data_IF_239271705399
#
_entry.id   IF_239271705399
#
_cell.length_a   1.000
_cell.length_b   1.000
_cell.length_c   1.000
_cell.angle_alpha   90.00
_cell.angle_beta   90.00
_cell.angle_gamma   90.00
#
_symmetry.space_group_name_H-M   'P 1'
#
loop_
_entity.id
_entity.type
_entity.pdbx_description
1 polymer ?
#
# COMPACT_ATOMS: atom_id res chain seq x y z
N UNK A 1 -72.44 -14.92 9.70
CA UNK A 1 -72.37 -14.14 9.07
C UNK A 1 -71.22 -13.61 9.59
N UNK A 2 -69.98 -13.84 9.62
CA UNK A 2 -68.46 -13.40 10.56
C UNK A 2 -67.52 -13.33 9.49
N UNK A 3 -67.18 -11.97 9.50
CA UNK A 3 -66.18 -11.31 8.76
C UNK A 3 -64.77 -11.81 9.72
N UNK A 4 -63.99 -12.69 8.81
CA UNK A 4 -62.51 -12.39 8.90
C UNK A 4 -61.41 -11.43 8.34
N UNK A 5 -60.59 -11.15 9.19
CA UNK A 5 -59.31 -10.56 8.47
C UNK A 5 -58.63 -9.29 8.36
N UNK A 6 -58.06 -8.73 8.78
CA UNK A 6 -57.14 -7.86 9.12
C UNK A 6 -56.06 -8.00 9.43
N UNK A 7 -54.85 -8.47 8.35
CA UNK A 7 -53.95 -8.76 8.11
C UNK A 7 -52.72 -7.79 8.19
N UNK A 8 -52.48 -7.85 9.82
CA UNK A 8 -51.11 -6.16 9.81
C UNK A 8 -50.06 -7.17 9.27
N UNK A 9 -49.51 -7.05 8.27
CA UNK A 9 -48.12 -7.23 7.66
C UNK A 9 -47.44 -6.53 7.72
N UNK A 10 -46.58 -5.97 8.25
CA UNK A 10 -45.44 -5.38 9.04
C UNK A 10 -44.28 -6.16 8.01
N UNK A 11 -43.83 -5.19 6.90
CA UNK A 11 -42.69 -5.18 5.62
C UNK A 11 -41.70 -4.75 6.38
N UNK A 12 -40.70 -5.83 7.22
CA UNK A 12 -39.71 -5.53 7.67
C UNK A 12 -38.91 -4.70 6.00
N UNK A 13 -38.66 -3.50 5.99
CA UNK A 13 -37.60 -3.25 5.38
C UNK A 13 -36.14 -3.60 5.81
N UNK A 14 -35.39 -4.51 5.10
CA UNK A 14 -34.20 -5.15 5.75
C UNK A 14 -33.27 -4.28 4.56
N UNK A 15 -32.99 -3.04 5.49
CA UNK A 15 -31.40 -1.92 5.12
C UNK A 15 -30.72 -3.20 4.24
N UNK A 16 -30.40 -3.25 3.09
CA UNK A 16 -29.06 -4.01 2.43
C UNK A 16 -28.05 -2.69 3.12
N UNK A 17 -27.18 -3.42 3.79
CA UNK A 17 -26.09 -2.22 4.26
C UNK A 17 -24.95 -3.04 3.28
N UNK A 18 -24.88 -3.13 1.99
CA UNK A 18 -23.45 -3.28 1.13
C UNK A 18 -22.94 -1.99 1.93
N UNK A 19 -21.63 -2.58 2.72
CA UNK A 19 -20.60 -2.16 3.20
C UNK A 19 -19.88 -1.38 1.97
N UNK A 20 -19.82 -0.56 1.36
CA UNK A 20 -19.12 0.02 0.27
C UNK A 20 -17.65 0.59 0.90
N UNK A 21 -16.86 -0.23 0.55
CA UNK A 21 -15.17 0.53 0.12
C UNK A 21 -14.97 1.58 -0.38
N UNK A 22 -15.40 2.60 0.22
CA UNK A 22 -14.44 4.12 -0.85
C UNK A 22 -13.37 4.07 -0.46
N UNK A 23 -13.08 4.35 -1.48
CA UNK A 23 -11.60 4.30 -1.96
C UNK A 23 -11.06 5.71 -1.76
N UNK A 24 -10.64 6.56 -0.69
CA UNK A 24 -10.61 8.03 -0.46
C UNK A 24 -9.53 8.59 -1.10
N UNK A 25 -10.09 9.68 -1.81
CA UNK A 25 -9.23 10.77 -2.62
C UNK A 25 -10.40 12.21 -3.26
N UNK A 26 -10.56 12.57 -2.10
CA UNK A 26 -11.20 14.58 -1.98
C UNK A 26 -12.13 14.62 -3.23
N UNK A 27 -13.11 15.23 -2.07
CA UNK A 27 -13.92 16.04 -2.97
C UNK A 27 -13.84 16.34 -4.59
N UNK A 28 -14.54 15.41 -5.46
CA UNK A 28 -16.12 15.69 -6.32
C UNK A 28 -16.48 14.58 -6.56
N UNK A 29 -17.78 14.50 -6.68
CA UNK A 29 -18.24 13.22 -6.61
C UNK A 29 -18.27 13.12 -8.15
N UNK A 30 -17.37 12.06 -8.86
CA UNK A 30 -16.99 11.54 -10.36
C UNK A 30 -18.00 10.30 -10.02
N UNK A 31 -18.69 10.32 -10.88
CA UNK A 31 -19.49 8.91 -11.38
C UNK A 31 -18.66 7.75 -11.76
N UNK A 32 -18.27 7.07 -10.93
CA UNK A 32 -17.52 5.82 -11.04
C UNK A 32 -17.98 4.79 -11.78
N UNK A 33 -19.30 5.10 -12.44
CA UNK A 33 -19.88 3.52 -13.10
C UNK A 33 -20.08 4.15 -14.58
N UNK A 34 -19.94 5.88 -14.99
CA UNK A 34 -20.02 5.57 -16.72
C UNK A 34 -18.54 6.15 -17.21
N UNK A 35 -17.85 6.11 -16.44
CA UNK A 35 -16.16 7.02 -17.06
C UNK A 35 -15.33 5.12 -17.63
N UNK A 36 -15.05 5.50 -18.55
CA UNK A 36 -13.91 4.27 -19.00
C UNK A 36 -12.50 4.69 -18.20
N UNK A 37 -12.31 4.10 -17.66
CA UNK A 37 -11.04 3.92 -16.62
C UNK A 37 -9.97 3.59 -17.32
N UNK A 38 -9.03 4.33 -17.54
CA UNK A 38 -7.94 4.53 -18.73
C UNK A 38 -7.09 3.68 -17.09
N UNK A 39 -6.69 2.99 -17.15
CA UNK A 39 -5.68 2.32 -16.02
C UNK A 39 -4.46 2.97 -16.27
N UNK A 40 -4.00 3.13 -17.45
CA UNK A 40 -2.63 4.09 -17.80
C UNK A 40 -2.53 5.27 -18.06
N UNK A 41 -3.49 6.20 -17.92
CA UNK A 41 -4.32 7.40 -17.91
C UNK A 41 -4.61 7.86 -16.37
N UNK A 42 -4.07 8.09 -15.48
CA UNK A 42 -5.00 8.41 -14.22
C UNK A 42 -5.41 10.28 -14.23
N UNK A 43 -6.66 10.28 -13.88
CA UNK A 43 -7.36 11.69 -14.06
C UNK A 43 -7.01 12.56 -13.34
N UNK A 44 -6.56 11.89 -12.18
CA UNK A 44 -6.58 12.94 -10.35
C UNK A 44 -5.28 13.29 -10.38
N UNK A 45 -4.87 14.68 -9.93
CA UNK A 45 -3.91 15.43 -9.67
C UNK A 45 -3.02 14.18 -8.26
N UNK A 46 -4.08 13.29 -7.57
CA UNK A 46 -3.66 12.99 -6.17
C UNK A 46 -2.76 11.76 -6.60
N UNK A 47 -3.43 10.73 -7.67
CA UNK A 47 -2.65 9.95 -8.11
C UNK A 47 -1.28 9.78 -8.99
N UNK A 48 -0.78 11.09 -9.31
CA UNK A 48 0.19 11.68 -10.30
C UNK A 48 1.36 11.64 -9.15
N UNK A 49 0.63 12.80 -8.44
CA UNK A 49 1.93 12.56 -7.52
C UNK A 49 2.13 11.87 -6.22
N UNK A 50 1.38 10.90 -5.90
CA UNK A 50 1.51 9.23 -5.72
C UNK A 50 2.76 8.59 -6.00
N UNK A 51 2.19 8.26 -7.12
CA UNK A 51 2.87 7.88 -8.11
C UNK A 51 4.63 8.32 -8.46
N UNK A 52 4.61 9.27 -8.44
CA UNK A 52 5.98 10.66 -8.34
C UNK A 52 6.28 9.94 -7.29
N UNK A 53 5.99 9.71 -5.86
CA UNK A 53 6.87 9.17 -4.71
C UNK A 53 7.35 8.25 -4.91
N UNK A 54 6.33 7.24 -4.88
CA UNK A 54 6.59 5.61 -5.54
C UNK A 54 7.89 5.38 -6.45
N UNK A 55 7.76 6.04 -7.62
CA UNK A 55 8.65 6.28 -8.25
C UNK A 55 10.52 6.71 -7.91
N UNK A 56 10.36 7.73 -7.13
CA UNK A 56 11.37 8.22 -6.39
C UNK A 56 11.76 7.76 -5.29
N UNK A 57 10.97 6.76 -4.62
CA UNK A 57 11.56 5.48 -3.78
C UNK A 57 11.76 4.22 -4.56
N UNK A 58 11.34 4.12 -5.45
CA UNK A 58 12.05 2.53 -6.63
C UNK A 58 13.21 2.82 -6.85
N UNK A 59 13.71 4.25 -7.50
CA UNK A 59 14.84 4.60 -8.17
C UNK A 59 15.84 4.57 -7.01
N UNK A 60 15.24 5.08 -5.57
CA UNK A 60 16.68 5.38 -4.45
C UNK A 60 16.94 3.75 -4.37
N UNK A 61 15.71 2.75 -4.31
CA UNK A 61 15.78 1.34 -3.97
C UNK A 61 16.93 0.30 -4.73
N UNK A 62 16.71 1.18 -5.83
CA UNK A 62 17.31 0.47 -7.49
C UNK A 62 19.13 0.62 -6.75
N UNK A 63 19.17 1.46 -6.89
CA UNK A 63 20.67 2.35 -6.42
C UNK A 63 20.85 1.32 -5.05
N UNK A 64 20.41 1.31 -3.81
CA UNK A 64 20.60 0.78 -2.97
C UNK A 64 20.81 -0.84 -2.77
N UNK A 65 20.06 -1.74 -3.96
CA UNK A 65 20.08 -3.01 -4.11
C UNK A 65 20.92 -3.43 -5.26
N UNK A 66 21.34 -2.51 -6.12
CA UNK A 66 22.08 -2.57 -7.44
C UNK A 66 23.41 -2.15 -7.54
N UNK A 67 23.25 -1.13 -6.56
CA UNK A 67 24.62 -0.27 -6.54
C UNK A 67 25.72 -0.93 -6.07
N UNK A 68 25.79 -1.59 -5.28
CA UNK A 68 27.46 -2.23 -4.92
C UNK A 68 27.67 -3.19 -6.01
N UNK A 69 26.93 -3.75 -6.57
CA UNK A 69 27.03 -4.74 -7.52
C UNK A 69 27.48 -3.87 -9.23
N UNK A 70 26.92 -2.52 -9.02
CA UNK A 70 27.67 -2.31 -10.52
C UNK A 70 28.63 -1.57 -10.09
N UNK A 71 28.95 -0.87 -9.10
CA UNK A 71 29.99 -0.22 -8.81
C UNK A 71 31.09 -1.20 -8.78
N UNK A 72 30.68 -2.18 -7.73
CA UNK A 72 32.26 -3.14 -8.49
C UNK A 72 32.02 -3.94 -9.86
N UNK A 73 31.57 -3.76 -10.29
CA UNK A 73 31.61 -3.82 -12.24
C UNK A 73 32.65 -2.84 -12.76
N UNK A 74 32.33 -1.45 -12.33
CA UNK A 74 32.95 -0.40 -12.78
C UNK A 74 34.22 0.11 -12.02
N UNK A 75 34.59 -0.39 -10.40
CA UNK A 75 35.58 -0.38 -9.82
C UNK A 75 35.67 -1.53 -8.98
N UNK A 76 36.34 -2.64 -9.83
CA UNK A 76 36.71 -3.94 -8.55
C UNK A 76 37.62 -3.59 -7.95
N UNK A 77 38.94 -2.97 -7.90
CA UNK A 77 39.83 -3.32 -7.23
C UNK A 77 39.56 -1.87 -5.76
N UNK A 78 39.02 -0.98 -6.37
CA UNK A 78 38.78 0.00 -5.03
C UNK A 78 37.08 -1.36 -3.62
N UNK A 79 36.44 -1.88 -4.82
CA UNK A 79 35.21 -2.25 -4.23
C UNK A 79 35.67 -3.94 -3.61
N UNK A 80 37.39 -4.79 -3.83
CA UNK A 80 37.26 -5.45 -3.28
C UNK A 80 38.69 -5.43 -2.48
N UNK A 81 39.66 -4.80 -2.62
CA UNK A 81 40.81 -4.38 -2.26
C UNK A 81 40.43 -2.96 -0.84
N UNK A 82 39.03 -2.61 -0.57
CA UNK A 82 38.82 -1.86 0.48
C UNK A 82 38.47 -2.98 1.37
N UNK A 83 38.89 -2.72 3.06
CA UNK A 83 38.35 -3.53 4.05
C UNK A 83 37.49 -2.70 5.32
N UNK A 84 36.34 -2.59 5.07
CA UNK A 84 35.70 -2.37 6.40
C UNK A 84 35.12 -3.58 7.50
N UNK A 85 35.65 -3.07 8.58
CA UNK A 85 34.99 -4.36 9.86
C UNK A 85 35.77 -5.88 9.79
N UNK A 86 36.73 -6.04 8.51
CA UNK A 86 37.37 -7.05 8.47
C UNK A 86 37.08 -7.62 6.87
N UNK A 87 35.99 -7.02 6.13
CA UNK A 87 35.07 -7.28 5.45
C UNK A 87 35.61 -7.17 4.07
N UNK A 88 35.20 -7.02 2.97
CA UNK A 88 35.32 -6.29 1.58
C UNK A 88 34.19 -5.44 1.33
N UNK A 89 34.44 -4.38 0.86
CA UNK A 89 34.04 -3.40 0.70
C UNK A 89 32.32 -3.36 0.00
N UNK A 90 32.35 -4.25 -0.98
CA UNK A 90 31.39 -4.53 -1.41
C UNK A 90 30.34 -5.87 -0.93
N UNK A 91 30.75 -6.26 0.30
CA UNK A 91 30.27 -7.16 0.99
C UNK A 91 29.67 -6.45 2.14
N UNK A 92 30.53 -5.42 2.74
CA UNK A 92 29.50 -4.96 3.73
C UNK A 92 28.28 -4.05 3.04
N UNK A 93 28.81 -3.51 2.05
CA UNK A 93 27.87 -2.52 1.51
C UNK A 93 26.36 -3.36 1.28
N UNK A 94 26.67 -3.98 0.55
CA UNK A 94 25.33 -5.14 -0.33
C UNK A 94 24.54 -5.85 1.16
N UNK A 95 25.64 -6.46 2.76
CA UNK A 95 25.12 -6.96 3.77
C UNK A 95 24.41 -5.68 4.52
N UNK A 96 24.92 -4.72 4.74
CA UNK A 96 24.41 -3.48 5.77
C UNK A 96 23.26 -2.30 4.66
N UNK A 97 24.08 -1.92 3.81
CA UNK A 97 23.23 -1.31 2.86
C UNK A 97 21.78 -1.54 2.38
N UNK A 98 21.56 -2.53 1.66
CA UNK A 98 20.28 -2.94 1.17
C UNK A 98 19.61 -2.87 2.01
N UNK A 99 19.64 -3.70 3.69
CA UNK A 99 18.37 -3.59 4.50
C UNK A 99 18.24 -2.16 5.15
N UNK A 100 19.25 -1.65 5.10
CA UNK A 100 19.24 -0.05 6.25
C UNK A 100 18.67 0.79 5.21
N UNK A 101 18.91 0.74 3.68
CA UNK A 101 18.58 1.46 2.37
C UNK A 101 16.55 0.94 2.96
N UNK A 102 16.46 -0.01 2.96
CA UNK A 102 14.64 -0.61 2.68
C UNK A 102 14.06 0.10 4.12
N UNK A 103 14.94 -0.20 5.16
CA UNK A 103 14.26 0.67 6.53
C UNK A 103 13.93 1.95 6.69
N UNK A 104 14.86 2.50 5.79
CA UNK A 104 15.12 4.18 6.06
C UNK A 104 14.11 4.38 4.45
N UNK A 105 14.07 3.68 3.78
CA UNK A 105 12.96 3.93 2.74
C UNK A 105 11.23 3.53 3.00
N UNK A 106 10.69 2.90 3.46
CA UNK A 106 9.69 2.33 4.51
C UNK A 106 9.20 3.94 5.05
N UNK A 107 10.42 4.09 6.37
CA UNK A 107 9.92 5.32 7.46
C UNK A 107 10.15 6.48 6.29
N UNK A 108 10.85 7.11 5.27
CA UNK A 108 10.27 8.04 4.46
C UNK A 108 8.81 7.59 3.80
N UNK A 109 8.92 6.76 2.81
CA UNK A 109 7.61 6.50 2.42
C UNK A 109 6.49 6.77 3.56
N UNK A 110 6.23 6.29 4.63
CA UNK A 110 5.63 6.41 5.41
C UNK A 110 5.04 8.01 5.48
N UNK A 111 6.54 9.12 6.45
CA UNK A 111 5.95 10.09 6.37
C UNK A 111 5.73 10.92 4.98
N UNK A 112 5.94 10.36 3.66
CA UNK A 112 5.70 10.70 2.38
C UNK A 112 4.46 11.01 1.57
N UNK A 113 3.37 9.63 2.28
CA UNK A 113 2.39 9.32 2.28
C UNK A 113 1.66 9.86 3.17
N UNK A 114 1.71 10.11 4.23
CA UNK A 114 0.84 11.09 5.20
C UNK A 114 1.10 12.31 4.57
N UNK A 115 2.26 12.75 4.11
CA UNK A 115 2.28 14.33 3.84
C UNK A 115 0.92 14.47 2.61
N UNK A 116 0.86 13.45 2.08
CA UNK A 116 0.25 13.64 0.81
C UNK A 116 -0.91 13.26 0.90
N UNK A 117 -1.80 12.81 1.94
CA UNK A 117 -2.95 12.26 2.49
C UNK A 117 -3.50 13.64 3.32
N UNK A 118 -2.69 14.48 3.65
CA UNK A 118 -2.80 15.59 4.25
C UNK A 118 -2.97 16.83 3.19
N UNK A 119 -2.58 17.26 2.68
CA UNK A 119 -2.24 17.88 1.27
C UNK A 119 -3.62 17.81 0.10
N UNK A 120 -4.22 16.54 0.46
CA UNK A 120 -5.59 16.53 -0.75
C UNK A 120 -6.73 16.26 0.23
N UNK A 121 -7.00 16.44 1.69
CA UNK A 121 -7.76 16.47 2.52
C UNK A 121 -8.32 14.37 2.74
N UNK A 122 -7.43 13.86 2.96
CA UNK A 122 -7.42 12.15 2.98
C UNK A 122 -7.42 12.02 4.42
N UNK A 123 -8.81 11.98 5.24
CA UNK A 123 -8.98 11.32 6.63
C UNK A 123 -8.96 9.95 6.87
N UNK A 124 -7.70 9.09 7.02
CA UNK A 124 -7.83 7.55 7.41
C UNK A 124 -8.58 7.49 8.61
N UNK A 125 -8.79 8.08 9.52
CA UNK A 125 -8.92 8.04 11.04
C UNK A 125 -9.94 7.07 11.47
N UNK A 126 -10.84 6.91 10.69
CA UNK A 126 -12.07 6.09 11.13
C UNK A 126 -11.67 4.01 10.90
N UNK A 127 -10.90 3.65 10.13
CA UNK A 127 -10.48 1.80 9.55
C UNK A 127 -9.11 1.31 10.38
N UNK A 128 -8.92 2.00 11.51
CA UNK A 128 -7.97 0.98 12.52
C UNK A 128 -8.13 -0.21 13.62
N UNK A 129 -9.79 0.04 13.67
CA UNK A 129 -10.16 -0.60 14.06
C UNK A 129 -10.56 -2.78 13.49
N UNK A 130 -10.40 -2.62 12.28
CA UNK A 130 -11.24 -3.76 11.42
C UNK A 130 -10.54 -4.58 11.05
N UNK A 131 -8.92 -4.55 10.70
CA UNK A 131 -8.42 -5.55 9.97
C UNK A 131 -7.16 -5.85 10.40
N UNK A 132 -6.83 -5.36 11.42
CA UNK A 132 -5.77 -6.09 12.56
C UNK A 132 -5.93 -7.26 12.93
N UNK A 133 -7.10 -8.22 12.67
CA UNK A 133 -7.55 -9.36 13.17
C UNK A 133 -7.24 -10.35 12.38
N UNK A 134 -6.11 -10.53 11.28
CA UNK A 134 -5.82 -12.34 10.47
C UNK A 134 -5.80 -12.97 11.66
N UNK A 135 -6.92 -13.86 11.79
CA UNK A 135 -7.93 -14.62 12.18
C UNK A 135 -6.65 -15.76 11.01
N UNK A 136 -5.78 -16.51 11.39
CA UNK A 136 -5.47 -17.87 10.80
C UNK A 136 -6.10 -19.03 10.86
N UNK A 137 -7.09 -19.11 10.02
CA UNK A 137 -7.97 -20.26 9.63
C UNK A 137 -7.02 -21.62 9.84
N UNK A 138 -6.51 -22.37 10.51
CA UNK A 138 -5.91 -23.58 10.98
C UNK A 138 -6.84 -24.67 11.02
N UNK A 139 -7.94 -24.65 9.76
CA UNK A 139 -8.58 -26.36 10.25
C UNK A 139 -8.01 -27.16 9.63
N UNK A 140 -7.13 -27.90 9.93
CA UNK A 140 -7.13 -29.43 9.19
C UNK A 140 -7.64 -30.33 9.76
N UNK A 141 -8.34 -30.82 8.39
CA UNK A 141 -9.13 -31.93 7.85
C UNK A 141 -9.49 -33.46 9.14
N UNK A 142 -10.93 -33.13 9.37
CA UNK A 142 -11.04 -33.96 10.00
C UNK A 142 -11.73 -35.75 8.74
N UNK A 143 -11.40 -36.68 9.86
CA UNK A 143 -10.71 -37.54 8.80
C UNK A 143 -12.54 -38.63 9.20
N UNK A 144 -12.51 -39.15 7.51
CA UNK A 144 -13.40 -39.73 7.35
C UNK A 144 -13.58 -41.19 7.66
#
# INVERSE_FOLDING_TARGET
MIATMTDGRSTSERADDTDRLETDGGTETVDYLDEKIHMFKPATPFMRDHLKVIWGLFAVWVIFTFGPVTATAIAPEAMTGTYVLGFQLHYFLTALGSPIGALVLSAVYAWRRDLLDAKYGVDHETETAADSGQAVAADGGERE
#
